data_IF_982130791173
#
_entry.id   IF_982130791173
#
_cell.length_a   1.000
_cell.length_b   1.000
_cell.length_c   1.000
_cell.angle_alpha   90.00
_cell.angle_beta   90.00
_cell.angle_gamma   90.00
#
_symmetry.space_group_name_H-M   'P 1'
#
loop_
_entity.id
_entity.type
_entity.pdbx_description
1 polymer ?
#
# COMPACT_ATOMS: atom_id res chain seq x y z
N UNK A 1 17.47 23.46 -17.98
CA UNK A 1 19.33 23.07 -18.28
C UNK A 1 18.90 21.86 -18.89
N UNK A 2 18.48 20.91 -18.92
CA UNK A 2 18.34 19.62 -19.89
C UNK A 2 18.04 19.91 -20.99
N UNK A 3 17.18 20.74 -21.28
CA UNK A 3 16.19 21.22 -22.58
C UNK A 3 16.88 21.93 -23.50
N UNK A 4 18.00 22.97 -22.74
CA UNK A 4 18.86 23.45 -23.77
C UNK A 4 19.66 22.37 -24.48
N UNK A 5 20.59 21.74 -23.38
CA UNK A 5 21.43 20.31 -23.80
C UNK A 5 20.80 19.72 -25.24
N UNK A 6 19.55 19.25 -24.83
CA UNK A 6 19.17 18.70 -25.99
C UNK A 6 19.59 19.02 -27.33
N UNK A 7 19.02 20.72 -27.35
CA UNK A 7 18.93 21.18 -28.31
C UNK A 7 19.93 21.73 -28.83
N UNK A 8 21.36 21.46 -28.23
CA UNK A 8 22.73 21.39 -28.36
C UNK A 8 22.83 20.17 -28.98
N UNK A 9 22.95 19.44 -28.50
CA UNK A 9 23.04 18.01 -29.13
C UNK A 9 22.50 17.97 -30.13
N UNK A 10 21.45 18.27 -30.59
CA UNK A 10 20.63 17.85 -31.85
C UNK A 10 20.94 19.37 -33.01
N UNK A 11 21.77 20.27 -32.57
CA UNK A 11 21.88 20.99 -33.48
C UNK A 11 23.52 20.58 -33.93
N UNK A 12 24.42 19.84 -33.02
CA UNK A 12 25.40 19.48 -33.49
C UNK A 12 25.42 18.69 -34.06
N UNK A 13 24.16 17.64 -33.95
CA UNK A 13 24.17 16.49 -34.92
C UNK A 13 23.84 16.88 -36.78
N UNK A 14 22.72 17.78 -36.25
CA UNK A 14 22.36 18.48 -37.78
C UNK A 14 23.74 19.24 -38.26
N UNK A 15 24.48 20.00 -38.07
CA UNK A 15 25.83 20.48 -38.34
C UNK A 15 26.42 19.04 -38.98
N UNK A 16 27.35 18.26 -37.92
CA UNK A 16 27.37 17.10 -38.37
C UNK A 16 27.46 16.53 -39.65
N UNK A 17 25.75 16.48 -39.76
CA UNK A 17 24.78 15.70 -40.77
C UNK A 17 25.01 16.66 -42.31
N UNK A 18 25.32 17.80 -42.26
CA UNK A 18 24.98 18.93 -43.54
C UNK A 18 26.50 19.46 -43.62
N UNK A 19 27.16 19.46 -43.18
CA UNK A 19 29.00 19.86 -42.92
C UNK A 19 30.05 18.61 -42.92
N UNK A 20 29.56 17.61 -42.72
CA UNK A 20 30.76 16.29 -42.13
C UNK A 20 31.09 16.66 -41.34
N UNK A 21 32.79 15.86 -41.78
CA UNK A 21 34.39 16.47 -41.13
C UNK A 21 34.49 17.95 -41.17
N UNK A 22 34.11 18.21 -42.05
CA UNK A 22 34.22 19.79 -42.19
C UNK A 22 33.09 21.19 -41.88
N UNK A 23 33.33 21.03 -40.29
CA UNK A 23 32.50 21.98 -39.74
C UNK A 23 33.15 23.73 -39.94
N UNK A 24 32.55 24.17 -40.81
CA UNK A 24 33.25 25.29 -40.62
C UNK A 24 33.18 26.31 -39.45
N UNK A 25 34.39 27.34 -39.29
CA UNK A 25 34.56 27.65 -37.86
C UNK A 25 34.07 29.10 -38.10
N UNK A 26 33.75 29.91 -36.86
CA UNK A 26 32.77 31.01 -36.84
C UNK A 26 33.41 31.96 -37.79
N UNK A 27 34.29 32.22 -38.14
CA UNK A 27 34.76 32.90 -39.24
C UNK A 27 35.60 32.67 -40.82
N UNK A 28 34.93 31.71 -40.97
CA UNK A 28 34.95 30.78 -42.94
C UNK A 28 34.20 30.97 -43.23
N UNK A 29 34.19 32.01 -44.77
CA UNK A 29 33.33 32.33 -45.62
C UNK A 29 32.52 31.36 -46.00
N UNK A 30 30.85 31.49 -45.55
CA UNK A 30 30.41 30.18 -46.08
C UNK A 30 30.17 29.53 -47.31
N UNK A 31 29.74 28.19 -47.97
CA UNK A 31 30.27 27.94 -49.08
C UNK A 31 29.21 28.73 -49.85
N UNK A 32 29.84 29.19 -51.08
CA UNK A 32 29.16 30.26 -51.97
C UNK A 32 27.77 29.82 -52.82
N UNK A 33 27.99 28.34 -52.58
CA UNK A 33 26.85 27.96 -53.46
C UNK A 33 26.00 27.53 -52.45
N UNK A 34 24.33 27.92 -51.84
CA UNK A 34 23.36 26.67 -50.96
C UNK A 34 23.48 25.66 -51.47
N UNK A 35 23.85 24.83 -50.12
CA UNK A 35 23.39 22.76 -50.47
C UNK A 35 21.81 22.88 -51.38
N UNK A 36 21.35 23.99 -51.24
CA UNK A 36 20.14 23.11 -51.63
C UNK A 36 19.44 24.03 -53.80
N UNK A 37 20.74 25.16 -54.06
CA UNK A 37 20.87 25.12 -55.11
C UNK A 37 22.01 23.53 -55.92
N UNK A 38 22.79 23.13 -54.99
CA UNK A 38 23.65 22.15 -55.65
C UNK A 38 22.74 20.59 -55.55
N UNK A 39 21.76 20.17 -54.33
CA UNK A 39 21.01 18.99 -54.35
C UNK A 39 20.35 19.43 -55.60
N UNK A 40 19.15 20.62 -55.72
CA UNK A 40 18.62 21.24 -56.70
C UNK A 40 19.17 20.30 -58.36
N UNK A 41 20.32 21.21 -58.49
CA UNK A 41 21.29 20.95 -59.94
C UNK A 41 21.35 19.51 -59.91
N UNK A 42 21.89 18.41 -59.18
CA UNK A 42 22.11 17.27 -58.74
C UNK A 42 20.83 16.46 -59.01
N UNK A 43 19.31 17.21 -58.33
CA UNK A 43 18.05 16.64 -59.25
C UNK A 43 17.76 16.71 -60.47
N UNK A 44 18.67 18.18 -60.77
CA UNK A 44 17.92 18.20 -62.55
C UNK A 44 18.73 17.03 -63.04
N UNK A 45 20.07 16.99 -62.80
CA UNK A 45 21.37 15.95 -63.44
C UNK A 45 20.47 15.17 -63.33
N UNK A 46 20.02 14.00 -62.35
CA UNK A 46 19.76 12.76 -62.11
C UNK A 46 18.27 12.93 -62.97
N UNK A 47 17.39 13.71 -63.09
CA UNK A 47 16.00 13.96 -63.75
C UNK A 47 16.64 13.56 -65.54
N UNK A 48 17.42 14.81 -65.87
CA UNK A 48 17.94 14.58 -67.53
C UNK A 48 18.78 13.63 -67.50
N UNK A 49 19.49 12.86 -66.99
CA UNK A 49 20.14 11.45 -67.33
C UNK A 49 18.87 10.56 -67.15
N UNK A 50 17.88 10.18 -66.47
CA UNK A 50 16.42 9.02 -66.01
C UNK A 50 15.68 9.58 -67.26
N UNK A 51 15.59 11.05 -68.03
CA UNK A 51 14.63 11.18 -68.86
C UNK A 51 14.58 10.32 -70.15
N UNK A 52 15.85 9.82 -70.27
CA UNK A 52 16.78 9.04 -71.71
C UNK A 52 16.24 7.31 -70.96
N UNK A 53 16.12 7.29 -70.14
CA UNK A 53 15.69 5.73 -69.73
C UNK A 53 14.11 5.30 -68.43
N UNK A 54 13.76 5.04 -69.37
CA UNK A 54 12.16 4.86 -68.90
C UNK A 54 11.68 4.22 -67.68
N UNK A 55 12.63 3.09 -68.19
CA UNK A 55 12.54 1.91 -66.78
C UNK A 55 13.16 2.36 -65.69
N UNK A 56 13.63 3.06 -65.36
CA UNK A 56 14.93 3.61 -64.23
C UNK A 56 14.26 4.83 -63.69
N UNK A 57 13.45 5.44 -64.66
CA UNK A 57 12.30 6.91 -64.49
C UNK A 57 10.97 5.93 -62.92
N UNK A 58 10.18 5.05 -63.89
CA UNK A 58 9.53 4.29 -63.29
C UNK A 58 10.00 3.82 -62.06
N UNK A 59 10.83 2.81 -61.74
CA UNK A 59 11.79 2.75 -60.71
C UNK A 59 12.24 3.78 -59.33
N UNK A 60 12.55 4.80 -59.94
CA UNK A 60 11.99 6.28 -58.71
C UNK A 60 11.19 6.67 -58.42
N UNK A 61 10.07 6.42 -59.51
CA UNK A 61 8.84 6.66 -59.41
C UNK A 61 7.90 6.19 -58.12
N UNK A 62 8.77 4.65 -57.93
CA UNK A 62 8.31 3.40 -57.45
C UNK A 62 8.85 3.68 -55.75
N UNK A 63 9.93 3.85 -55.15
CA UNK A 63 10.72 4.49 -54.60
C UNK A 63 10.03 5.15 -53.24
N UNK A 64 8.83 5.90 -53.14
CA UNK A 64 8.40 6.59 -52.71
C UNK A 64 7.09 5.39 -52.03
N UNK A 65 6.50 4.37 -52.99
CA UNK A 65 5.53 3.31 -52.93
C UNK A 65 6.14 2.69 -51.92
N UNK A 66 7.28 2.25 -52.40
CA UNK A 66 8.33 0.74 -51.95
C UNK A 66 8.70 0.62 -50.63
N UNK A 67 8.68 2.55 -49.79
CA UNK A 67 9.35 3.10 -48.89
C UNK A 67 7.84 3.13 -47.74
N UNK A 68 7.01 3.48 -48.33
CA UNK A 68 5.59 3.29 -47.76
C UNK A 68 5.01 2.07 -47.14
N UNK A 69 5.67 1.17 -48.10
CA UNK A 69 5.10 -0.63 -48.17
C UNK A 69 6.57 -1.40 -47.29
N UNK A 70 7.79 -0.95 -47.12
CA UNK A 70 8.59 -0.52 -45.91
C UNK A 70 8.39 -0.19 -44.65
N UNK A 71 7.35 0.64 -44.43
CA UNK A 71 7.41 1.13 -42.90
C UNK A 71 6.62 0.44 -42.34
N UNK A 72 6.92 -0.25 -41.09
CA UNK A 72 6.40 -1.07 -40.47
C UNK A 72 5.08 -0.47 -39.83
N UNK A 73 4.75 1.10 -40.45
CA UNK A 73 3.69 1.64 -39.46
C UNK A 73 2.25 2.08 -40.30
N UNK A 74 2.59 0.80 -41.83
CA UNK A 74 1.93 0.29 -42.35
C UNK A 74 0.78 -0.80 -41.77
N UNK A 75 -0.21 -0.31 -40.89
CA UNK A 75 -1.08 -1.34 -40.28
C UNK A 75 -2.00 -1.96 -41.38
N UNK A 76 -1.55 -2.99 -41.57
CA UNK A 76 -2.49 -3.65 -42.26
C UNK A 76 -3.99 -4.36 -41.22
N UNK A 77 -4.39 -3.23 -40.60
CA UNK A 77 -5.14 -3.49 -39.48
C UNK A 77 -6.41 -4.65 -39.81
N UNK A 78 -6.75 -5.14 -41.17
CA UNK A 78 -7.24 -6.51 -41.14
C UNK A 78 -6.77 -7.71 -40.94
N UNK A 79 -5.58 -7.85 -41.35
CA UNK A 79 -4.92 -8.96 -40.87
C UNK A 79 -4.66 -9.26 -39.89
N UNK A 80 -4.84 -7.79 -38.80
CA UNK A 80 -4.38 -7.95 -37.41
C UNK A 80 -5.66 -7.93 -36.79
N UNK A 81 -7.04 -8.06 -37.31
CA UNK A 81 -8.44 -8.59 -36.35
C UNK A 81 -8.42 -9.99 -36.20
N UNK A 82 -8.06 -11.07 -36.66
CA UNK A 82 -7.85 -12.04 -36.06
C UNK A 82 -6.84 -12.49 -35.00
N UNK A 83 -5.52 -12.24 -35.80
CA UNK A 83 -4.78 -12.24 -34.22
C UNK A 83 -5.03 -11.72 -33.45
N UNK A 84 -5.26 -10.27 -33.21
CA UNK A 84 -6.19 -9.94 -31.90
C UNK A 84 -7.27 -10.61 -31.33
N UNK A 85 -8.55 -11.44 -32.08
CA UNK A 85 -9.09 -11.82 -31.60
C UNK A 85 -8.67 -13.19 -30.83
N UNK A 86 -7.62 -14.29 -31.29
CA UNK A 86 -7.16 -15.08 -30.52
C UNK A 86 -5.85 -14.80 -29.39
N UNK A 87 -5.46 -13.15 -29.59
CA UNK A 87 -5.13 -12.75 -28.12
C UNK A 87 -5.59 -12.80 -27.36
N UNK A 88 -6.89 -12.22 -27.56
CA UNK A 88 -8.28 -12.26 -26.72
C UNK A 88 -8.58 -13.05 -25.92
N UNK A 89 -9.15 -14.11 -26.93
CA UNK A 89 -9.68 -15.35 -25.99
C UNK A 89 -8.53 -16.14 -25.30
N UNK A 90 -6.75 -16.22 -26.11
CA UNK A 90 -6.01 -16.96 -24.95
C UNK A 90 -6.05 -16.16 -23.52
N UNK A 91 -6.26 -14.71 -23.78
CA UNK A 91 -5.81 -13.77 -22.85
C UNK A 91 -7.48 -14.25 -21.87
N UNK A 92 -8.72 -14.69 -22.23
CA UNK A 92 -9.69 -14.21 -21.45
C UNK A 92 -9.78 -15.00 -20.19
N UNK A 93 -9.19 -16.26 -19.96
CA UNK A 93 -8.76 -16.62 -18.13
C UNK A 93 -8.52 -15.77 -17.31
N UNK A 94 -7.14 -14.70 -18.62
CA UNK A 94 -6.88 -13.96 -17.39
C UNK A 94 -7.41 -12.62 -17.31
N UNK A 95 -8.06 -11.98 -18.08
CA UNK A 95 -9.31 -11.20 -17.92
C UNK A 95 -10.59 -11.93 -16.69
N UNK A 96 -10.73 -12.67 -16.99
CA UNK A 96 -11.91 -13.09 -15.80
C UNK A 96 -11.44 -13.32 -14.36
N UNK A 97 -9.94 -13.56 -14.53
CA UNK A 97 -9.39 -13.65 -12.95
C UNK A 97 -9.33 -12.11 -12.44
N UNK A 98 -8.64 -11.35 -13.53
CA UNK A 98 -8.17 -9.59 -12.81
C UNK A 98 -9.57 -8.93 -12.26
N UNK A 99 -10.72 -9.20 -13.45
CA UNK A 99 -12.54 -8.73 -13.42
C UNK A 99 -12.48 -9.25 -11.55
N UNK A 100 -12.93 -10.67 -11.54
CA UNK A 100 -13.06 -11.36 -9.99
C UNK A 100 -12.21 -10.65 -9.16
N UNK A 101 -10.64 -10.11 -9.15
CA UNK A 101 -10.00 -9.80 -8.34
C UNK A 101 -10.47 -8.29 -8.25
N UNK A 102 -10.86 -6.98 -9.44
CA UNK A 102 -11.60 -5.95 -9.09
C UNK A 102 -12.33 -5.91 -8.23
N UNK A 103 -13.29 -6.93 -8.74
CA UNK A 103 -14.50 -6.77 -7.92
C UNK A 103 -14.22 -6.82 -6.36
N UNK A 104 -13.52 -7.96 -5.79
CA UNK A 104 -13.37 -8.14 -4.72
C UNK A 104 -12.80 -7.06 -4.31
N UNK A 105 -11.69 -6.17 -4.89
CA UNK A 105 -11.06 -5.19 -4.46
C UNK A 105 -12.25 -3.69 -3.85
N UNK A 106 -13.43 -3.81 -5.23
CA UNK A 106 -14.63 -2.79 -4.95
C UNK A 106 -14.97 -2.99 -3.71
N UNK A 107 -15.19 -4.09 -3.59
CA UNK A 107 -15.76 -5.17 -2.34
C UNK A 107 -15.39 -4.09 -1.59
N UNK A 108 -14.08 -4.78 -0.91
CA UNK A 108 -12.84 -3.99 -0.03
C UNK A 108 -13.05 -3.26 0.49
N UNK A 109 -12.98 -2.13 -0.52
CA UNK A 109 -12.57 -0.52 -0.63
C UNK A 109 -13.32 0.02 0.18
N UNK A 110 -15.13 0.03 0.20
CA UNK A 110 -15.67 0.48 1.50
C UNK A 110 -15.49 0.07 3.38
N UNK A 111 -14.32 -1.24 2.97
CA UNK A 111 -14.04 -1.45 4.45
C UNK A 111 -13.03 -0.49 4.87
N UNK A 112 -12.03 -0.34 4.05
CA UNK A 112 -10.98 0.95 4.17
C UNK A 112 -11.30 1.98 4.54
N UNK A 113 -12.57 2.67 4.12
CA UNK A 113 -13.22 3.88 4.21
C UNK A 113 -13.91 3.93 5.69
N UNK A 114 -14.08 2.73 6.92
CA UNK A 114 -14.49 2.98 7.58
C UNK A 114 -14.05 3.69 8.39
N UNK A 115 -14.16 5.07 8.57
CA UNK A 115 -14.08 5.97 9.87
C UNK A 115 -13.70 5.28 11.52
N UNK A 116 -13.95 4.02 11.64
CA UNK A 116 -13.87 3.34 13.02
C UNK A 116 -11.71 3.33 12.66
N UNK A 117 -11.44 2.63 11.79
CA UNK A 117 -10.14 2.90 11.61
C UNK A 117 -9.08 3.79 11.70
N UNK A 118 -9.88 4.68 11.18
CA UNK A 118 -9.77 6.32 11.47
C UNK A 118 -9.74 6.68 12.99
N UNK A 119 -10.57 6.41 13.23
CA UNK A 119 -11.12 6.88 14.80
C UNK A 119 -9.85 6.25 16.33
N UNK A 120 -9.23 4.67 15.77
CA UNK A 120 -8.20 4.00 16.22
C UNK A 120 -7.41 5.00 17.34
N UNK A 121 -6.70 6.12 16.61
CA UNK A 121 -5.70 6.45 17.57
C UNK A 121 -6.51 7.49 18.55
N UNK A 122 -7.88 7.94 18.05
CA UNK A 122 -8.32 8.79 19.24
C UNK A 122 -9.22 7.74 20.59
N UNK A 123 -9.37 6.42 19.87
CA UNK A 123 -9.89 5.87 21.03
C UNK A 123 -8.48 4.74 21.98
N UNK A 124 -7.92 4.52 21.43
CA UNK A 124 -6.09 4.48 22.11
C UNK A 124 -6.20 4.83 23.63
N UNK A 125 -6.14 6.32 23.69
CA UNK A 125 -6.01 7.31 24.99
C UNK A 125 -7.27 6.74 25.67
N UNK A 126 -8.07 6.65 25.43
CA UNK A 126 -9.55 6.48 26.56
C UNK A 126 -9.42 4.88 26.96
N UNK A 127 -8.91 4.32 25.96
CA UNK A 127 -8.78 2.78 26.88
C UNK A 127 -7.50 3.14 27.73
N UNK A 128 -6.46 3.45 27.47
CA UNK A 128 -5.07 3.51 28.40
C UNK A 128 -6.09 4.05 29.73
N UNK A 129 -6.50 5.38 29.42
CA UNK A 129 -7.13 5.81 30.68
C UNK A 129 -8.49 4.53 31.51
N UNK A 130 -8.98 4.18 30.78
CA UNK A 130 -9.89 2.67 31.25
C UNK A 130 -9.26 1.89 32.19
N UNK A 131 -7.62 1.61 31.28
CA UNK A 131 -7.08 0.27 31.60
C UNK A 131 -6.51 1.01 33.18
N UNK A 132 -6.11 2.00 33.51
CA UNK A 132 -5.27 2.55 34.32
C UNK A 132 -6.72 2.52 35.70
N UNK A 133 -7.71 2.72 35.25
CA UNK A 133 -8.72 2.94 36.23
C UNK A 133 -9.41 1.61 36.46
N UNK A 134 -9.42 1.04 35.64
CA UNK A 134 -9.78 -0.70 36.02
C UNK A 134 -8.61 -0.81 37.17
N UNK A 135 -7.27 -1.31 36.51
CA UNK A 135 -6.26 -1.20 37.49
C UNK A 135 -7.01 -0.60 38.85
N UNK A 136 -6.97 0.75 39.25
CA UNK A 136 -7.04 1.14 40.68
C UNK A 136 -8.12 0.76 41.27
N UNK A 137 -9.28 0.33 40.61
CA UNK A 137 -10.81 -0.29 40.87
C UNK A 137 -10.56 -1.80 41.30
N UNK A 138 -9.03 -2.69 40.67
CA UNK A 138 -9.17 -3.70 41.35
C UNK A 138 -8.20 -3.76 42.59
N UNK A 139 -7.20 -3.01 42.61
CA UNK A 139 -6.47 -2.43 43.84
C UNK A 139 -7.26 -2.34 44.93
N UNK A 140 -8.09 -1.19 44.80
CA UNK A 140 -9.17 -0.93 45.88
C UNK A 140 -10.04 -2.11 46.39
N UNK A 141 -10.38 -2.48 45.44
CA UNK A 141 -11.03 -4.16 45.63
C UNK A 141 -9.95 -5.21 46.59
N UNK A 142 -8.76 -5.31 46.22
CA UNK A 142 -8.68 -6.22 46.95
C UNK A 142 -8.18 -5.78 48.31
N UNK A 143 -7.57 -4.67 48.24
CA UNK A 143 -7.57 -3.81 50.00
C UNK A 143 -9.06 -4.11 50.34
N UNK A 144 -10.04 -3.95 50.11
CA UNK A 144 -10.94 -3.84 50.98
C UNK A 144 -11.69 -5.49 51.23
N UNK A 145 -11.12 -6.34 50.30
CA UNK A 145 -11.31 -7.88 50.58
C UNK A 145 -10.36 -8.13 51.66
N UNK A 146 -8.98 -8.28 51.56
CA UNK A 146 -8.57 -7.94 52.74
C UNK A 146 -8.75 -7.31 54.04
N UNK A 147 -9.44 -5.97 54.01
CA UNK A 147 -9.73 -5.79 55.02
C UNK A 147 -10.91 -6.24 56.38
N UNK A 148 -11.71 -6.61 55.48
CA UNK A 148 -12.86 -7.78 55.59
C UNK A 148 -12.57 -8.42 55.95
N UNK A 149 -11.79 -9.61 55.40
CA UNK A 149 -10.79 -10.95 55.94
C UNK A 149 -10.64 -10.84 57.47
N UNK A 150 -9.82 -9.77 57.58
CA UNK A 150 -9.48 -9.57 58.93
C UNK A 150 -9.81 -9.33 59.90
N UNK A 151 -10.83 -8.36 59.54
CA UNK A 151 -12.42 -8.15 60.50
C UNK A 151 -13.26 -9.34 60.96
N UNK A 152 -13.41 -10.10 59.58
CA UNK A 152 -13.98 -11.33 59.77
C UNK A 152 -12.84 -12.32 60.90
N UNK A 153 -11.37 -12.45 60.65
CA UNK A 153 -11.00 -12.94 61.70
C UNK A 153 -10.75 -12.75 63.11
N UNK A 154 -10.77 -11.21 63.40
CA UNK A 154 -11.16 -10.70 64.46
C UNK A 154 -12.55 -11.06 64.86
N UNK A 155 -13.38 -11.03 64.53
CA UNK A 155 -14.96 -11.60 65.08
C UNK A 155 -14.53 -13.28 65.54
N UNK A 156 -14.11 -13.72 64.34
CA UNK A 156 -14.07 -15.40 65.27
C UNK A 156 -13.37 -15.51 65.69
N UNK A 157 -12.56 -14.95 66.21
CA UNK A 157 -11.50 -14.91 67.25
C UNK A 157 -12.22 -14.61 68.16
N UNK A 158 -12.91 -13.62 68.49
CA UNK A 158 -13.82 -13.32 69.38
C UNK A 158 -15.02 -13.86 69.71
N UNK A 159 -15.61 -14.50 68.91
CA UNK A 159 -16.62 -15.66 69.28
C UNK A 159 -16.03 -16.90 69.76
N UNK A 160 -15.18 -17.26 69.20
CA UNK A 160 -14.50 -18.62 70.23
C UNK A 160 -13.97 -18.05 71.65
N UNK A 161 -13.63 -16.98 72.00
CA UNK A 161 -13.31 -16.65 73.44
C UNK A 161 -14.83 -16.13 73.87
N UNK A 162 -15.80 -15.94 73.50
CA UNK A 162 -17.01 -15.68 74.20
C UNK A 162 -17.56 -17.20 74.60
N UNK A 163 -17.49 -17.96 73.47
CA UNK A 163 -17.37 -19.13 73.14
C UNK A 163 -16.86 -20.49 74.69
N UNK A 164 -15.64 -20.04 74.71
CA UNK A 164 -15.03 -20.67 75.85
C UNK A 164 -15.32 -20.05 77.27
N UNK A 165 -15.32 -18.92 77.54
CA UNK A 165 -15.81 -18.09 78.49
C UNK A 165 -17.06 -18.72 78.96
N UNK A 166 -18.06 -18.70 77.91
CA UNK A 166 -19.56 -19.07 78.08
C UNK A 166 -19.64 -20.88 78.73
N UNK A 167 -19.00 -21.50 78.62
CA UNK A 167 -18.29 -23.07 78.36
C UNK A 167 -17.74 -23.33 79.74
N UNK A 168 -16.90 -22.14 80.31
CA UNK A 168 -15.93 -21.92 81.41
C UNK A 168 -17.11 -21.28 82.40
N UNK A 169 -18.36 -20.34 81.92
CA UNK A 169 -19.11 -20.08 82.95
C UNK A 169 -19.89 -21.14 83.64
N UNK A 170 -20.83 -21.64 82.56
CA UNK A 170 -21.46 -23.23 82.40
C UNK A 170 -20.61 -24.01 83.70
N UNK A 171 -19.37 -24.11 83.29
CA UNK A 171 -18.87 -24.55 84.62
C UNK A 171 -18.90 -24.29 85.85
N UNK A 172 -18.52 -23.36 85.76
CA UNK A 172 -18.70 -23.05 87.29
C UNK A 172 -19.82 -22.68 87.78
N UNK A 173 -20.68 -22.61 87.36
CA UNK A 173 -22.45 -22.28 87.58
C UNK A 173 -22.73 -23.88 88.14
N UNK A 174 -22.60 -25.06 87.24
CA UNK A 174 -22.81 -25.81 87.36
C UNK A 174 -22.13 -26.47 88.42
N UNK A 175 -20.81 -26.20 88.70
CA UNK A 175 -19.79 -27.08 90.48
C UNK A 175 -20.50 -25.87 91.51
N UNK A 176 -20.93 -24.28 91.35
CA UNK A 176 -21.66 -23.69 92.35
C UNK A 176 -23.28 -24.34 92.50
N UNK A 177 -23.88 -24.99 91.57
CA UNK A 177 -25.15 -25.64 91.08
C UNK A 177 -25.48 -26.74 92.73
N UNK A 178 -24.07 -27.24 92.38
CA UNK A 178 -23.81 -29.09 93.07
C UNK A 178 -23.49 -29.01 94.11
N UNK A 179 -22.67 -27.77 94.91
CA UNK A 179 -22.14 -27.41 95.94
C UNK A 179 -23.20 -26.72 96.74
N UNK A 180 -24.38 -26.17 96.38
CA UNK A 180 -25.65 -25.60 96.54
C UNK A 180 -27.33 -26.76 96.78
N UNK A 181 -26.64 -27.77 96.23
CA UNK A 181 -27.23 -28.78 96.16
C UNK A 181 -27.62 -29.14 97.79
N UNK A 182 -29.26 -29.44 97.67
CA UNK A 182 -29.84 -29.87 99.51
C UNK A 182 -29.16 -31.05 99.40
N UNK A 183 -28.30 -31.82 100.26
CA UNK A 183 -28.14 -33.12 100.70
C UNK A 183 -29.78 -33.74 100.98
N UNK A 184 -30.20 -34.21 99.81
CA UNK A 184 -31.42 -35.51 100.31
C UNK A 184 -31.09 -36.03 101.46
N UNK A 185 -31.51 -35.68 102.90
CA UNK A 185 -32.00 -36.60 103.31
C UNK A 185 -32.71 -38.02 102.96
N UNK A 186 -32.38 -39.00 103.15
CA UNK A 186 -32.73 -40.32 102.63
C UNK A 186 -32.21 -40.92 103.92
N UNK A 187 -33.10 -41.59 104.74
CA UNK A 187 -33.38 -42.31 106.18
C UNK A 187 -32.20 -43.66 105.95
#
# INVERSE_FOLDING_TARGET
>A
MVAIELLEERVTELEKRIYGSSVPLIDDPLPQNSIVDNLLHINTLISSSLSGQEKACALVKRLPELNELLDLSYDDDELYTEAKFEIIMAMQQELKKNLELLNKMNELMPVLEIDRIKNVPELTPKLEHLTVNYLQAYENSSEINRSMYEVFSKYNNIMDTISKLMLSLDATITAAEVAAAPKKQLD
#
